data_IF_290092280611
#
_entry.id   IF_290092280611
#
_cell.length_a   1.000
_cell.length_b   1.000
_cell.length_c   1.000
_cell.angle_alpha   90.00
_cell.angle_beta   90.00
_cell.angle_gamma   90.00
#
_symmetry.space_group_name_H-M   'P 1'
#
loop_
_entity.id
_entity.type
_entity.pdbx_description
1 polymer ?
#
# COMPACT_ATOMS: atom_id res chain seq x y z
N UNK A 1 5.01 7.45 -15.36
CA UNK A 1 4.44 7.07 -14.07
C UNK A 1 2.69 6.31 -14.67
N UNK A 2 2.39 5.13 -14.76
CA UNK A 2 1.31 4.41 -14.77
C UNK A 2 0.52 5.27 -13.77
N UNK A 3 -1.01 5.50 -13.93
CA UNK A 3 -1.93 5.87 -13.37
C UNK A 3 -2.31 5.54 -11.69
N UNK A 4 -2.70 3.55 -11.99
CA UNK A 4 -2.43 3.23 -10.68
C UNK A 4 -1.27 3.53 -10.12
N UNK A 5 -0.02 3.62 -10.54
CA UNK A 5 1.22 4.06 -9.28
C UNK A 5 0.64 5.38 -8.88
N UNK A 6 -0.08 6.35 -9.51
CA UNK A 6 0.07 7.30 -8.45
C UNK A 6 -1.07 7.08 -7.91
N UNK A 7 -2.38 6.70 -8.15
CA UNK A 7 -3.53 5.98 -7.17
C UNK A 7 -2.85 5.71 -6.02
N UNK A 8 -2.30 4.42 -6.39
CA UNK A 8 -1.86 3.81 -4.84
C UNK A 8 -0.83 4.59 -4.29
N UNK A 9 0.07 5.51 -4.17
CA UNK A 9 0.69 6.68 -3.63
C UNK A 9 -0.50 7.24 -2.69
N UNK A 10 -1.38 8.08 -3.30
CA UNK A 10 -2.50 8.91 -2.81
C UNK A 10 -3.03 7.96 -1.65
N UNK A 11 -3.33 6.82 -2.47
CA UNK A 11 -4.32 5.87 -1.25
C UNK A 11 -3.30 5.37 -0.08
N UNK A 12 -2.49 5.05 -0.30
CA UNK A 12 -1.15 5.07 0.71
C UNK A 12 -1.09 6.29 1.83
N UNK A 13 -1.30 7.66 1.64
CA UNK A 13 -1.10 8.92 2.08
C UNK A 13 -2.11 9.22 2.68
N UNK A 14 -3.54 8.73 2.23
CA UNK A 14 -5.01 8.47 2.56
C UNK A 14 -5.49 8.19 3.93
N UNK A 15 -4.60 6.60 3.79
CA UNK A 15 -5.39 5.79 4.50
C UNK A 15 -4.72 4.66 5.57
N UNK A 16 -3.76 5.07 5.62
CA UNK A 16 -2.57 4.37 6.71
C UNK A 16 -1.66 5.63 7.29
N UNK A 17 -0.92 4.73 8.49
CA UNK A 17 -0.35 6.04 9.49
C UNK A 17 1.19 5.75 9.84
N UNK A 18 1.57 5.55 8.20
CA UNK A 18 3.48 4.66 8.07
C UNK A 18 4.15 6.13 8.23
N UNK A 19 5.09 5.56 8.21
CA UNK A 19 6.60 7.25 8.01
C UNK A 19 6.32 6.96 7.12
N UNK A 20 7.15 8.16 6.59
CA UNK A 20 8.02 8.08 5.16
C UNK A 20 8.77 6.79 4.56
N UNK A 21 9.40 6.39 5.43
CA UNK A 21 10.80 5.23 5.08
C UNK A 21 9.20 4.04 4.57
N UNK A 22 8.53 3.94 5.78
CA UNK A 22 7.42 2.47 5.62
C UNK A 22 6.72 2.73 4.43
N UNK A 23 6.38 4.25 3.98
CA UNK A 23 5.73 3.89 2.94
C UNK A 23 6.23 4.06 1.64
N UNK A 24 7.41 4.89 1.74
CA UNK A 24 8.44 3.86 0.73
C UNK A 24 8.70 2.69 0.30
N UNK A 25 8.88 1.65 1.42
CA UNK A 25 9.18 0.36 1.27
C UNK A 25 7.55 -0.53 0.89
N UNK A 26 6.68 0.03 1.57
CA UNK A 26 5.23 -0.18 0.88
C UNK A 26 5.01 -0.59 -0.15
N UNK A 27 5.08 0.78 -0.60
CA UNK A 27 4.97 1.14 -2.27
C UNK A 27 5.69 0.53 -3.42
N UNK A 28 7.08 0.57 -3.12
CA UNK A 28 8.11 -0.23 -3.53
C UNK A 28 7.52 -1.58 -3.32
N UNK A 29 7.22 -2.78 -2.64
CA UNK A 29 6.62 -3.80 -2.20
C UNK A 29 5.11 -3.78 -3.37
N UNK A 30 4.22 -3.47 -3.56
CA UNK A 30 3.34 -3.26 -3.74
C UNK A 30 3.28 -2.90 -5.11
N UNK A 31 4.26 -2.13 -5.55
CA UNK A 31 3.99 -1.94 -6.96
C UNK A 31 4.61 -2.95 -7.85
N UNK A 32 5.43 -4.00 -6.94
CA UNK A 32 6.01 -5.11 -8.16
C UNK A 32 5.03 -5.93 -8.64
N UNK A 33 3.71 -6.31 -7.84
CA UNK A 33 2.56 -6.98 -8.47
C UNK A 33 1.23 -6.36 -9.13
N UNK A 34 1.03 -6.31 -9.99
CA UNK A 34 -0.45 -5.49 -10.28
C UNK A 34 -1.14 -6.45 -9.55
N UNK A 35 -1.17 -7.34 -9.10
CA UNK A 35 -2.22 -8.11 -7.99
C UNK A 35 -2.54 -7.22 -6.92
N UNK A 36 -1.24 -7.44 -6.53
CA UNK A 36 -1.17 -6.45 -5.33
C UNK A 36 -1.75 -4.85 -5.06
N UNK A 37 -1.24 -4.35 -6.04
CA UNK A 37 -1.87 -3.36 -6.33
C UNK A 37 -3.27 -3.45 -6.57
N UNK A 38 -4.04 -4.47 -7.08
CA UNK A 38 -5.59 -4.59 -7.57
C UNK A 38 -6.13 -4.67 -5.71
N UNK A 39 -5.44 -5.32 -5.67
CA UNK A 39 -5.42 -6.19 -4.01
C UNK A 39 -6.09 -4.62 -3.02
N UNK A 40 -4.77 -4.12 -2.57
CA UNK A 40 -5.17 -3.07 -2.02
C UNK A 40 -5.85 -2.20 -2.20
N UNK A 41 -6.29 -1.76 -3.51
CA UNK A 41 -7.43 -1.00 -3.90
C UNK A 41 -8.60 -1.12 -3.56
N UNK A 42 -8.92 -2.12 -3.52
CA UNK A 42 -10.03 -2.96 -2.95
C UNK A 42 -10.57 -3.33 -1.31
N UNK A 43 -9.05 -3.07 -0.92
CA UNK A 43 -9.24 -3.49 1.23
C UNK A 43 -10.31 -2.02 1.05
N UNK A 44 -11.11 -2.71 2.60
CA UNK A 44 -12.08 -1.37 2.83
C UNK A 44 -11.13 -0.11 3.69
N UNK A 45 -10.79 0.71 3.53
CA UNK A 45 -10.02 2.10 3.94
C UNK A 45 -9.80 1.96 5.70
N UNK A 46 -10.79 1.38 6.16
CA UNK A 46 -10.13 1.26 7.84
C UNK A 46 -9.44 0.33 8.17
N UNK A 47 -8.86 -0.94 6.66
CA UNK A 47 -8.60 -1.70 7.05
C UNK A 47 -6.86 -1.99 6.37
N UNK A 48 -6.67 -1.08 5.92
CA UNK A 48 -5.53 -0.61 4.76
C UNK A 48 -4.49 -0.51 5.80
N UNK A 49 -4.35 0.26 7.11
CA UNK A 49 -3.68 0.76 7.89
C UNK A 49 -2.97 -0.53 8.73
N UNK A 50 -4.12 -1.61 8.99
CA UNK A 50 -3.58 -3.29 9.43
C UNK A 50 -2.66 -3.91 8.60
N UNK A 51 -3.28 -3.90 7.18
CA UNK A 51 -2.80 -4.62 6.07
C UNK A 51 -1.27 -4.35 5.80
N UNK A 52 -1.25 -2.98 5.77
CA UNK A 52 -0.22 -2.79 4.57
C UNK A 52 1.19 -2.96 6.48
N UNK A 53 0.51 -2.60 7.89
CA UNK A 53 1.50 -2.98 8.84
C UNK A 53 2.08 -5.04 8.48
N UNK A 54 0.76 -5.44 8.54
CA UNK A 54 1.38 -7.15 8.39
C UNK A 54 2.20 -7.23 7.01
N UNK A 55 2.06 -6.44 6.26
CA UNK A 55 2.81 -7.01 4.83
C UNK A 55 4.14 -6.26 5.41
N UNK A 56 4.40 -5.37 5.77
CA UNK A 56 5.75 -4.28 6.35
C UNK A 56 6.68 -5.94 7.41
N UNK A 57 5.40 -6.12 8.28
CA UNK A 57 6.20 -7.36 9.40
C UNK A 57 6.58 -8.89 8.87
N UNK A 58 6.22 -8.62 7.06
CA UNK A 58 6.11 -9.88 6.58
C UNK A 58 5.64 -10.95 6.90
N UNK A 59 4.42 -10.73 7.70
CA UNK A 59 3.95 -11.79 7.68
C UNK A 59 2.77 -12.69 6.24
N UNK A 60 3.21 -11.59 5.73
CA UNK A 60 2.17 -11.60 3.87
C UNK A 60 3.20 -12.16 2.98
#
# INVERSE_FOLDING_TARGET
MNDRHMQLRDELKRTTTLTTIEHHKVARMIMQDNAMVSYFLSVPDNDKDEWVRVLLDGTI
#
